data_IF_554261203483
#
_entry.id   IF_554261203483
#
_cell.length_a   1.000
_cell.length_b   1.000
_cell.length_c   1.000
_cell.angle_alpha   90.00
_cell.angle_beta   90.00
_cell.angle_gamma   90.00
#
_symmetry.space_group_name_H-M   'P 1'
#
loop_
_entity.id
_entity.type
_entity.pdbx_description
1 polymer ?
#
# COMPACT_ATOMS: atom_id res chain seq x y z
N UNK A 1 18.54 1.82 0.05
CA UNK A 1 17.69 3.50 -0.31
C UNK A 1 17.67 3.28 -2.06
N UNK A 2 16.47 4.01 -2.37
CA UNK A 2 16.38 4.14 -3.66
C UNK A 2 17.15 5.33 -4.51
N UNK A 3 17.85 4.86 -5.64
CA UNK A 3 18.52 5.97 -6.43
C UNK A 3 17.42 7.23 -6.80
N UNK A 4 17.97 8.35 -7.15
CA UNK A 4 16.90 9.23 -8.07
C UNK A 4 16.90 8.71 -9.06
N UNK A 5 17.14 7.97 -9.96
CA UNK A 5 16.92 7.58 -11.13
C UNK A 5 16.02 6.44 -11.06
N UNK A 6 16.15 5.84 -10.41
CA UNK A 6 15.23 4.35 -9.59
C UNK A 6 13.47 5.13 -9.60
N UNK A 7 13.73 5.66 -7.98
CA UNK A 7 12.26 7.15 -8.24
C UNK A 7 11.84 7.17 -8.98
N UNK A 8 12.55 8.24 -10.33
CA UNK A 8 12.06 9.06 -10.65
C UNK A 8 11.18 7.75 -12.04
N UNK A 9 12.00 6.68 -12.59
CA UNK A 9 11.58 6.26 -13.38
C UNK A 9 10.57 5.00 -13.00
N UNK A 10 10.22 4.51 -11.95
CA UNK A 10 9.17 4.25 -11.21
C UNK A 10 8.27 4.85 -10.76
N UNK A 11 8.75 6.02 -10.35
CA UNK A 11 7.04 7.34 -10.48
C UNK A 11 6.61 7.79 -11.75
N UNK A 12 7.37 7.96 -12.66
CA UNK A 12 6.99 8.13 -14.08
C UNK A 12 6.29 6.98 -14.82
N UNK A 13 6.51 5.77 -15.05
CA UNK A 13 5.56 4.56 -14.85
C UNK A 13 4.59 5.16 -14.43
N UNK A 14 3.88 4.82 -12.88
CA UNK A 14 2.77 5.33 -12.12
C UNK A 14 2.16 5.87 -12.76
N UNK A 15 2.35 7.26 -12.51
CA UNK A 15 1.97 7.93 -13.40
C UNK A 15 1.93 8.41 -14.93
N UNK A 16 1.67 7.41 -15.43
CA UNK A 16 2.10 7.04 -17.17
C UNK A 16 0.56 6.35 -16.99
N UNK A 17 0.29 5.24 -16.14
CA UNK A 17 -0.82 4.12 -16.35
C UNK A 17 -1.29 4.12 -14.91
N UNK A 18 -1.83 5.14 -14.29
CA UNK A 18 -2.59 5.27 -12.53
C UNK A 18 -3.77 5.27 -13.77
N UNK A 19 -4.24 6.19 -14.28
CA UNK A 19 -5.75 6.19 -14.97
C UNK A 19 -6.00 5.28 -15.50
N UNK A 20 -5.02 4.06 -16.34
CA UNK A 20 -5.64 3.40 -16.74
C UNK A 20 -5.96 1.92 -16.14
N UNK A 21 -5.22 1.59 -15.27
CA UNK A 21 -5.53 1.12 -13.88
C UNK A 21 -6.36 0.99 -13.03
N UNK A 22 -7.06 2.60 -13.14
CA UNK A 22 -8.17 2.61 -12.28
C UNK A 22 -9.37 2.13 -13.09
N UNK A 23 -9.60 2.48 -14.07
CA UNK A 23 -10.25 2.15 -15.58
C UNK A 23 -10.99 0.39 -15.54
N UNK A 24 -9.31 -0.44 -15.13
CA UNK A 24 -9.70 -1.76 -15.36
C UNK A 24 -9.78 -2.53 -14.18
N UNK A 25 -8.98 -2.23 -13.19
CA UNK A 25 -8.88 -2.68 -12.02
C UNK A 25 -9.38 -2.34 -10.48
N UNK A 26 -11.15 -2.97 -10.79
CA UNK A 26 -12.10 -1.92 -9.74
C UNK A 26 -12.34 -3.18 -9.21
N UNK A 27 -12.02 -4.27 -8.83
CA UNK A 27 -12.05 -5.23 -8.35
C UNK A 27 -10.50 -5.86 -7.39
N UNK A 28 -11.09 -6.25 -5.93
CA UNK A 28 -10.20 -7.29 -5.11
C UNK A 28 -10.36 -8.59 -6.12
N UNK A 29 -9.18 -9.14 -5.57
CA UNK A 29 -9.03 -10.31 -5.43
C UNK A 29 -9.43 -10.98 -4.81
N UNK A 30 -9.84 -12.37 -4.71
CA UNK A 30 -10.40 -13.10 -3.95
C UNK A 30 -9.54 -13.58 -2.03
N UNK A 31 -8.49 -13.51 -2.80
CA UNK A 31 -7.62 -13.94 -1.40
C UNK A 31 -7.37 -12.80 -0.56
N UNK A 32 -7.14 -11.66 -0.76
CA UNK A 32 -7.30 -10.39 -0.01
C UNK A 32 -8.44 -10.59 0.36
N UNK A 33 -9.73 -10.67 0.03
CA UNK A 33 -10.78 -10.39 0.90
C UNK A 33 -10.76 -11.59 2.14
N UNK A 34 -9.97 -12.81 1.32
CA UNK A 34 -10.07 -14.06 2.42
C UNK A 34 -8.87 -13.43 3.97
N UNK A 35 -7.98 -12.50 3.52
CA UNK A 35 -7.12 -12.39 4.29
C UNK A 35 -7.52 -11.36 5.53
N UNK A 36 -8.46 -10.28 4.57
CA UNK A 36 -8.91 -9.35 5.15
C UNK A 36 -9.95 -10.10 6.50
N UNK A 37 -10.79 -10.64 5.91
CA UNK A 37 -12.29 -11.31 6.75
C UNK A 37 -11.21 -12.56 8.23
N UNK A 38 -10.03 -12.48 8.03
CA UNK A 38 -9.35 -13.19 9.01
C UNK A 38 -8.83 -12.33 10.23
N UNK A 39 -8.82 -11.15 9.79
CA UNK A 39 -8.49 -10.22 11.25
C UNK A 39 -9.22 -9.90 12.12
N UNK A 40 -9.00 -9.61 12.92
CA UNK A 40 -9.97 -9.28 14.41
C UNK A 40 -10.64 -7.65 13.84
N UNK A 41 -12.05 -7.54 14.55
CA UNK A 41 -12.63 -6.59 14.50
C UNK A 41 -11.81 -5.46 14.86
N UNK A 42 -11.92 -4.34 13.92
CA UNK A 42 -11.44 -2.67 13.85
C UNK A 42 -10.00 -2.88 14.27
N UNK A 43 -9.45 -3.97 13.42
CA UNK A 43 -7.83 -3.45 12.93
C UNK A 43 -7.48 -2.72 12.41
N UNK A 44 -6.23 -2.26 12.56
CA UNK A 44 -5.81 -1.09 11.78
C UNK A 44 -4.46 -1.85 10.30
N UNK A 45 -5.51 -1.45 9.32
CA UNK A 45 -4.62 -2.23 8.06
C UNK A 45 -4.00 -1.14 7.62
N UNK A 46 -2.79 -0.99 6.83
CA UNK A 46 -1.67 -0.08 6.48
C UNK A 46 -1.80 -1.25 4.57
N UNK A 47 -2.24 -0.11 3.51
CA UNK A 47 -1.82 -0.61 2.05
C UNK A 47 -0.61 -0.03 1.96
N UNK A 48 0.67 -0.62 1.66
CA UNK A 48 1.81 0.09 0.94
C UNK A 48 1.53 -0.35 -0.22
N UNK A 49 1.47 0.71 -1.16
CA UNK A 49 1.55 0.83 -2.52
C UNK A 49 0.13 0.72 -2.83
N UNK A 50 -0.89 1.58 -2.16
CA UNK A 50 -1.83 0.96 -2.61
C UNK A 50 -2.68 1.34 -3.61
N UNK A 51 -1.74 2.02 -4.54
CA UNK A 51 -2.58 2.31 -5.90
C UNK A 51 -4.21 2.95 -6.32
N UNK A 52 -4.76 2.45 -6.87
CA UNK A 52 -6.03 3.17 -6.72
C UNK A 52 -7.03 2.84 -5.54
N UNK A 53 -6.68 2.36 -4.55
CA UNK A 53 -7.48 2.17 -2.93
C UNK A 53 -8.06 1.05 -3.05
N UNK A 54 -8.35 0.22 -3.92
CA UNK A 54 -9.10 -0.90 -4.26
C UNK A 54 -9.36 -1.58 -3.42
N UNK A 55 -8.24 -2.28 -2.87
CA UNK A 55 -8.38 -3.20 -1.16
C UNK A 55 -8.87 -2.74 0.02
N UNK A 56 -8.54 -1.35 -0.04
CA UNK A 56 -9.49 -0.16 1.00
C UNK A 56 -10.78 -0.26 0.96
N UNK A 57 -11.28 -1.38 0.65
CA UNK A 57 -13.30 -0.85 0.74
C UNK A 57 -13.28 -2.75 0.95
N UNK A 58 -13.91 -2.90 2.03
CA UNK A 58 -13.57 -4.08 2.95
C UNK A 58 -14.88 -3.79 3.86
N UNK A 59 -15.74 -4.42 4.28
CA UNK A 59 -16.92 -4.55 4.44
C UNK A 59 -17.24 -5.16 6.02
N UNK A 60 -16.49 -6.30 5.87
CA UNK A 60 -16.37 -6.96 7.04
C UNK A 60 -15.40 -6.13 8.43
N UNK A 61 -15.49 -7.09 9.41
CA UNK A 61 -14.69 -6.70 10.63
C UNK A 61 -14.20 -5.25 11.01
N UNK A 62 -14.81 -4.25 10.08
CA UNK A 62 -14.91 -2.58 10.80
C UNK A 62 -13.64 -2.56 10.71
N UNK A 63 -12.90 -2.48 9.43
CA UNK A 63 -11.39 -2.63 9.72
C UNK A 63 -10.93 -1.04 9.04
N UNK A 64 -9.95 -0.37 9.47
CA UNK A 64 -9.38 0.87 9.63
C UNK A 64 -8.18 1.06 8.49
N UNK A 65 -8.59 1.65 7.08
CA UNK A 65 -7.34 1.43 6.47
C UNK A 65 -6.45 2.76 6.36
N UNK A 66 -5.18 2.87 6.18
CA UNK A 66 -4.36 3.82 6.10
C UNK A 66 -3.57 3.16 4.80
N UNK A 67 -3.44 4.18 3.68
CA UNK A 67 -3.03 3.74 2.40
C UNK A 67 -1.80 4.44 2.21
N UNK A 68 -0.50 3.82 1.64
CA UNK A 68 0.67 4.25 1.09
C UNK A 68 0.87 4.50 -0.28
N UNK A 69 1.07 5.65 -1.54
CA UNK A 69 1.98 5.61 -2.37
C UNK A 69 2.61 6.97 -3.04
N UNK A 70 3.57 6.85 -3.80
CA UNK A 70 4.34 7.80 -3.95
C UNK A 70 3.69 8.34 -5.21
N UNK A 71 2.75 7.60 -5.80
CA UNK A 71 2.40 7.97 -7.24
C UNK A 71 0.90 9.31 -7.07
N UNK A 72 1.16 10.52 -7.40
CA UNK A 72 0.25 11.65 -7.30
C UNK A 72 -1.21 11.49 -8.13
N UNK A 73 -1.35 10.82 -8.93
CA UNK A 73 -2.62 11.06 -9.94
C UNK A 73 -3.29 9.42 -8.72
N UNK A 74 -2.65 8.50 -8.12
CA UNK A 74 -3.31 7.49 -7.40
C UNK A 74 -3.96 8.11 -5.95
N UNK A 75 -3.14 9.24 -5.47
CA UNK A 75 -3.18 9.61 -4.44
C UNK A 75 -4.63 10.31 -4.72
N UNK A 76 -4.26 11.12 -5.53
CA UNK A 76 -5.56 12.19 -6.01
C UNK A 76 -7.08 10.81 -5.90
N UNK A 77 -6.79 9.88 -6.81
CA UNK A 77 -7.83 9.36 -6.86
C UNK A 77 -8.43 8.48 -5.49
N UNK A 78 -7.81 8.01 -4.93
CA UNK A 78 -8.02 8.12 -3.52
C UNK A 78 -8.65 8.78 -2.62
N UNK A 79 -8.07 10.19 -2.57
CA UNK A 79 -8.76 11.03 -1.78
C UNK A 79 -10.13 11.35 -2.46
N UNK A 80 -10.49 11.62 -3.98
CA UNK A 80 -11.62 11.32 -4.34
C UNK A 80 -12.69 10.54 -3.65
N UNK A 81 -12.29 9.18 -3.42
CA UNK A 81 -13.42 8.07 -2.49
C UNK A 81 -13.35 8.79 -1.52
N UNK A 82 -12.93 9.09 -0.84
CA UNK A 82 -12.65 9.60 0.75
C UNK A 82 -11.93 8.55 1.42
N UNK A 83 -11.07 7.78 1.34
CA UNK A 83 -10.07 7.28 1.58
C UNK A 83 -8.80 8.10 2.11
N UNK A 84 -8.33 7.12 3.40
CA UNK A 84 -6.79 7.69 3.84
C UNK A 84 -5.72 7.47 3.67
N UNK A 85 -4.85 8.34 2.64
CA UNK A 85 -4.23 8.16 2.10
C UNK A 85 -2.91 8.95 2.41
N UNK A 86 -1.74 8.49 2.27
CA UNK A 86 -0.74 9.60 2.94
C UNK A 86 0.55 9.15 1.38
N UNK A 87 0.89 10.15 0.89
CA UNK A 87 2.54 10.15 -0.59
C UNK A 87 3.19 9.59 0.51
N UNK A 88 4.15 8.86 0.36
CA UNK A 88 5.29 8.14 0.79
C UNK A 88 5.82 7.23 0.00
N UNK A 89 7.02 7.20 0.57
CA UNK A 89 7.85 6.12 -0.23
C UNK A 89 8.08 4.71 0.52
N UNK A 90 8.00 3.79 0.00
CA UNK A 90 7.90 2.38 1.10
C UNK A 90 9.08 2.06 1.52
N UNK A 91 10.24 2.54 1.14
CA UNK A 91 11.34 2.49 1.78
C UNK A 91 11.97 2.96 3.21
N UNK A 92 10.73 3.86 3.27
CA UNK A 92 11.21 5.05 4.33
C UNK A 92 9.40 5.44 5.13
N UNK A 93 8.76 4.56 5.82
CA UNK A 93 7.41 4.75 5.86
C UNK A 93 7.26 5.57 6.82
N UNK A 94 6.44 7.10 6.80
CA UNK A 94 6.25 8.23 7.47
C UNK A 94 5.01 7.39 8.80
N UNK A 95 5.31 6.25 9.43
CA UNK A 95 4.08 5.27 10.39
C UNK A 95 4.84 5.56 11.44
N UNK A 96 4.34 5.02 13.14
CA UNK A 96 5.23 4.87 13.56
C UNK A 96 5.31 3.57 13.88
N UNK A 97 6.47 2.67 14.80
CA UNK A 97 6.53 1.74 14.90
C UNK A 97 5.67 0.98 15.80
N UNK A 98 5.51 -0.22 15.54
CA UNK A 98 4.23 -1.64 16.03
C UNK A 98 2.68 -0.54 16.29
N UNK A 99 2.17 -0.23 15.13
CA UNK A 99 1.47 0.84 14.87
C UNK A 99 0.50 -0.08 14.34
N UNK A 100 0.67 -1.13 13.23
CA UNK A 100 -0.29 -1.97 12.54
C UNK A 100 -0.96 -3.36 13.41
N UNK A 101 -1.70 -3.45 12.72
CA UNK A 101 -2.61 -5.00 12.86
C UNK A 101 -1.91 -5.93 11.86
N UNK A 102 -2.11 -5.31 10.85
CA UNK A 102 -1.83 -6.46 9.50
C UNK A 102 -1.36 -4.69 8.66
N UNK A 103 -0.62 -5.81 7.27
CA UNK A 103 -0.36 -5.20 6.47
C UNK A 103 -0.61 -5.60 5.18
N UNK A 104 -0.67 -5.08 4.06
CA UNK A 104 -0.85 -5.48 2.66
C UNK A 104 -0.29 -4.60 1.74
N UNK A 105 0.54 -5.29 1.02
CA UNK A 105 1.71 -4.93 0.03
C UNK A 105 1.47 -5.69 -1.36
N UNK A 106 0.46 -5.19 -2.22
CA UNK A 106 0.20 -6.50 -3.25
C UNK A 106 0.97 -5.57 -4.62
N UNK A 107 1.37 -6.46 -5.59
CA UNK A 107 2.04 -6.48 -6.65
C UNK A 107 2.93 -4.89 -6.94
N UNK A 108 3.77 -4.91 -5.60
CA UNK A 108 4.60 -3.57 -5.03
C UNK A 108 6.12 -3.83 -6.01
N UNK A 109 6.52 -4.87 -5.05
CA UNK A 109 7.82 -5.08 -4.77
C UNK A 109 8.91 -5.24 -6.75
N UNK A 110 7.87 -5.97 -7.52
CA UNK A 110 8.38 -6.28 -8.81
C UNK A 110 8.70 -4.87 -9.62
N UNK A 111 8.40 -3.47 -8.96
CA UNK A 111 8.72 -2.37 -9.26
C UNK A 111 10.11 -1.72 -8.49
N UNK A 112 10.61 -2.08 -8.15
CA UNK A 112 11.79 -2.10 -7.05
C UNK A 112 12.60 -3.09 -7.77
N UNK A 113 13.82 -1.71 -8.50
CA UNK A 113 14.92 -2.13 -9.75
C UNK A 113 15.82 -2.90 -8.84
N UNK A 114 16.08 -2.99 -7.65
CA UNK A 114 17.09 -3.92 -6.82
C UNK A 114 16.68 -4.52 -5.47
N UNK A 115 17.97 -5.75 -5.08
CA UNK A 115 16.68 -6.30 -4.00
C UNK A 115 17.66 -5.90 -2.58
N UNK A 116 18.31 -4.69 -2.76
CA UNK A 116 18.51 -4.61 -0.93
C UNK A 116 17.35 -3.00 -1.05
N UNK A 117 16.56 -2.42 -2.10
CA UNK A 117 15.29 -1.69 -1.60
C UNK A 117 14.04 -2.46 -1.32
N UNK A 118 14.19 -3.84 -2.13
CA UNK A 118 13.28 -4.82 -1.47
C UNK A 118 13.33 -5.41 -0.39
N UNK A 119 14.47 -5.54 0.41
CA UNK A 119 14.69 -5.60 1.83
C UNK A 119 14.61 -4.21 3.09
N UNK A 120 14.89 -3.37 2.23
CA UNK A 120 14.36 -1.97 2.88
C UNK A 120 12.98 -2.19 3.15
N UNK A 121 11.95 -2.34 2.40
CA UNK A 121 11.00 -1.99 2.41
C UNK A 121 10.29 -3.28 3.36
N UNK A 122 10.82 -4.40 3.17
CA UNK A 122 10.20 -5.36 4.00
C UNK A 122 10.86 -5.22 5.64
N UNK A 123 12.11 -4.37 6.00
CA UNK A 123 12.04 -4.13 7.07
C UNK A 123 11.32 -3.09 7.42
N UNK A 124 10.82 -1.95 6.89
CA UNK A 124 10.47 -1.16 6.90
C UNK A 124 8.42 -1.55 7.40
N UNK A 125 8.31 -2.40 6.47
CA UNK A 125 6.97 -3.35 7.24
C UNK A 125 6.91 -3.93 8.30
N UNK A 126 8.02 -4.75 8.67
CA UNK A 126 8.33 -5.24 10.02
C UNK A 126 8.54 -4.63 11.09
N UNK A 127 8.66 -3.13 10.94
CA UNK A 127 9.15 -2.57 11.92
C UNK A 127 7.48 -1.72 12.39
N UNK A 128 6.48 -1.64 11.41
CA UNK A 128 5.17 -1.30 11.27
C UNK A 128 4.18 -1.98 12.34
N UNK A 129 4.46 -3.50 11.78
CA UNK A 129 3.34 -4.37 12.80
C UNK A 129 3.87 -4.28 14.59
N UNK A 130 2.68 -4.42 14.92
CA UNK A 130 2.53 -4.82 16.15
C UNK A 130 3.13 -6.38 16.52
N UNK A 131 2.93 -6.76 18.02
CA UNK A 131 4.12 -8.02 18.31
C UNK A 131 2.25 -8.79 17.41
N UNK A 132 2.94 -10.00 16.93
CA UNK A 132 1.84 -10.83 16.64
C UNK A 132 0.81 -10.07 15.03
N UNK A 133 1.03 -8.71 14.71
CA UNK A 133 0.77 -8.49 13.26
C UNK A 133 1.01 -9.79 12.40
N UNK A 134 0.16 -9.20 11.11
CA UNK A 134 0.10 -9.82 9.58
C UNK A 134 0.44 -9.36 8.41
#
# INVERSE_FOLDING_TARGET
MLTNIEENQVKNVYEEISNHFNNTRVYKWSWVNDFLDSLNEFSLVYDIGCGNGRNMNHEKNNLKFIGLDNCENFIKICKNKNLNVVNGNIINIPFQKNSADAIICIAVFHHLSNQNNRLLALLEMKRLLKKNGK
#
